data_IF_477411136086
#
_entry.id   IF_477411136086
#
_cell.length_a   1.000
_cell.length_b   1.000
_cell.length_c   1.000
_cell.angle_alpha   90.00
_cell.angle_beta   90.00
_cell.angle_gamma   90.00
#
_symmetry.space_group_name_H-M   'P 1'
#
loop_
_entity.id
_entity.type
_entity.pdbx_description
1 polymer ?
#
# COMPACT_ATOMS: atom_id res chain seq x y z
N UNK A 1 46.82 33.98 -31.55
CA UNK A 1 46.41 33.90 -29.72
C UNK A 1 45.72 35.32 -29.67
N UNK A 2 44.23 35.14 -29.33
CA UNK A 2 43.62 35.59 -28.01
C UNK A 2 42.11 34.72 -28.35
N UNK A 3 42.20 33.82 -27.59
CA UNK A 3 41.07 33.37 -26.97
C UNK A 3 40.08 34.36 -26.37
N UNK A 4 38.80 35.00 -26.51
CA UNK A 4 37.78 35.44 -25.83
C UNK A 4 36.75 34.59 -25.11
N UNK A 5 37.03 34.67 -23.35
CA UNK A 5 36.52 33.53 -23.25
C UNK A 5 35.17 33.94 -22.76
N UNK A 6 33.89 32.97 -23.15
CA UNK A 6 32.42 32.89 -23.29
C UNK A 6 31.70 33.33 -21.80
N UNK A 7 30.92 33.82 -21.54
CA UNK A 7 30.16 34.12 -19.56
C UNK A 7 29.77 33.10 -19.29
N UNK A 8 30.20 33.06 -17.87
CA UNK A 8 29.60 32.11 -17.14
C UNK A 8 27.53 32.45 -17.01
N UNK A 9 26.83 31.68 -17.48
CA UNK A 9 25.63 31.68 -17.16
C UNK A 9 25.14 31.14 -15.85
N UNK A 10 24.45 31.68 -15.72
CA UNK A 10 23.58 31.47 -14.43
C UNK A 10 22.63 30.85 -13.67
N UNK A 11 23.55 30.03 -12.59
CA UNK A 11 22.41 30.00 -11.45
C UNK A 11 21.49 29.41 -11.91
N UNK A 12 20.96 28.12 -12.18
CA UNK A 12 19.15 27.47 -12.42
C UNK A 12 18.81 26.78 -11.01
N UNK A 13 18.84 27.83 -9.96
CA UNK A 13 18.16 26.91 -8.71
C UNK A 13 16.98 27.02 -9.25
N UNK A 14 16.72 25.36 -9.59
CA UNK A 14 15.37 24.79 -10.30
C UNK A 14 14.45 24.61 -9.07
N UNK A 15 13.63 25.89 -8.16
CA UNK A 15 12.93 25.62 -7.42
C UNK A 15 11.90 24.89 -7.73
N UNK A 16 11.83 23.98 -7.16
CA UNK A 16 10.87 22.40 -6.90
C UNK A 16 9.87 23.54 -6.29
N UNK A 17 9.13 24.01 -6.95
CA UNK A 17 7.75 24.30 -6.65
C UNK A 17 7.05 23.53 -5.91
N UNK A 18 6.87 23.10 -4.97
CA UNK A 18 6.25 22.28 -4.03
C UNK A 18 4.75 22.71 -4.21
N UNK A 19 4.04 21.71 -5.09
CA UNK A 19 2.42 21.32 -5.56
C UNK A 19 1.76 21.68 -4.25
N UNK A 20 1.67 22.88 -3.54
CA UNK A 20 0.22 23.23 -2.37
C UNK A 20 -0.83 22.79 -3.30
N UNK A 21 -1.47 21.75 -3.10
CA UNK A 21 -2.78 21.24 -3.60
C UNK A 21 -3.92 22.03 -1.75
N UNK A 22 -3.75 23.34 -2.62
CA UNK A 22 -5.02 24.33 -1.52
C UNK A 22 -6.51 23.27 -1.58
N UNK A 23 -6.57 22.51 -1.30
CA UNK A 23 -8.03 22.06 -1.51
C UNK A 23 -8.84 23.02 -0.67
N UNK A 24 -9.84 23.75 -1.04
CA UNK A 24 -10.46 24.76 -0.30
C UNK A 24 -11.27 24.01 0.43
N UNK A 25 -11.29 24.15 2.04
CA UNK A 25 -12.52 23.78 2.50
C UNK A 25 -12.81 24.61 3.24
N UNK A 26 -14.34 25.44 3.12
CA UNK A 26 -14.96 25.83 4.23
C UNK A 26 -15.01 26.14 5.60
N UNK A 27 -14.05 27.00 6.21
CA UNK A 27 -14.13 27.69 7.54
C UNK A 27 -13.50 26.80 8.56
N UNK A 28 -13.25 25.62 8.36
CA UNK A 28 -12.90 24.96 9.88
C UNK A 28 -11.43 24.04 9.31
N UNK A 29 -10.83 24.61 10.26
CA UNK A 29 -9.35 24.09 10.52
C UNK A 29 -9.05 22.72 10.24
N UNK A 30 -8.47 21.82 9.62
CA UNK A 30 -8.72 20.37 10.31
C UNK A 30 -7.29 20.31 9.82
N UNK A 31 -6.54 19.48 11.26
CA UNK A 31 -4.95 19.18 11.00
C UNK A 31 -5.00 17.95 9.63
N UNK A 32 -3.72 18.76 9.02
CA UNK A 32 -3.56 17.41 7.79
C UNK A 32 -2.25 16.79 8.10
N UNK A 33 -2.35 15.85 7.62
CA UNK A 33 -0.54 15.03 8.13
C UNK A 33 -0.05 15.34 6.49
N UNK A 34 1.59 16.13 6.72
CA UNK A 34 2.02 16.59 5.85
C UNK A 34 2.40 15.30 4.69
N UNK A 35 2.26 15.78 3.20
CA UNK A 35 2.61 14.77 2.74
C UNK A 35 3.34 13.96 2.14
N UNK A 36 5.25 14.24 2.88
CA UNK A 36 5.83 14.07 3.00
C UNK A 36 6.32 12.93 3.74
N UNK A 37 5.08 13.18 4.52
CA UNK A 37 5.05 11.64 5.72
C UNK A 37 4.32 10.55 5.26
N UNK A 38 3.13 10.89 4.63
CA UNK A 38 2.69 10.25 3.73
C UNK A 38 3.18 9.30 2.77
N UNK A 39 4.46 9.83 2.37
CA UNK A 39 5.23 9.14 1.32
C UNK A 39 5.91 8.36 1.80
N UNK A 40 6.59 8.31 2.86
CA UNK A 40 7.34 8.09 3.79
C UNK A 40 6.68 6.74 4.27
N UNK A 41 5.62 6.98 4.69
CA UNK A 41 4.54 5.94 4.94
C UNK A 41 4.43 4.93 4.15
N UNK A 42 3.83 5.39 3.09
CA UNK A 42 3.72 4.47 1.81
C UNK A 42 4.93 3.59 1.03
N UNK A 43 6.07 4.26 1.69
CA UNK A 43 7.21 3.42 0.98
C UNK A 43 7.68 2.36 1.82
N UNK A 44 7.57 2.68 3.42
CA UNK A 44 8.07 2.28 4.51
C UNK A 44 7.14 1.00 4.58
N UNK A 45 5.44 0.87 4.35
CA UNK A 45 4.51 -0.38 3.52
C UNK A 45 4.94 -1.00 3.07
N UNK A 46 5.49 0.16 1.79
CA UNK A 46 6.17 -0.99 0.40
C UNK A 46 7.07 -2.03 0.38
N UNK A 47 8.31 -1.46 1.82
CA UNK A 47 9.50 -2.90 1.78
C UNK A 47 8.76 -3.48 2.66
N UNK A 48 7.93 -3.41 3.68
CA UNK A 48 7.33 -4.35 4.48
C UNK A 48 6.55 -5.35 3.70
N UNK A 49 5.88 -5.17 2.60
CA UNK A 49 5.58 -5.91 1.59
C UNK A 49 6.08 -6.16 0.31
N UNK A 50 7.33 -6.22 0.47
CA UNK A 50 8.24 -6.95 -0.96
C UNK A 50 8.37 -8.24 -0.34
N UNK A 51 8.06 -9.49 -1.33
CA UNK A 51 8.25 -10.64 -1.15
C UNK A 51 9.90 -11.12 -1.06
N UNK A 52 10.93 -10.31 -1.43
CA UNK A 52 12.08 -10.45 -1.60
C UNK A 52 12.56 -10.15 -0.19
N UNK A 53 11.95 -9.51 0.87
CA UNK A 53 12.52 -9.20 2.23
C UNK A 53 13.12 -10.20 3.15
N UNK A 54 12.53 -11.66 2.65
CA UNK A 54 12.97 -12.41 3.29
C UNK A 54 11.92 -12.87 4.90
N UNK A 55 10.90 -12.31 4.58
CA UNK A 55 10.31 -12.89 6.21
C UNK A 55 9.02 -13.53 5.35
N UNK A 56 8.63 -14.77 6.62
CA UNK A 56 7.77 -15.28 6.50
C UNK A 56 6.28 -14.70 6.48
N UNK A 57 5.50 -15.28 6.24
CA UNK A 57 4.15 -14.50 6.52
C UNK A 57 3.37 -13.96 7.84
N UNK A 58 3.55 -14.96 8.45
CA UNK A 58 3.33 -14.23 10.17
C UNK A 58 4.19 -13.08 10.33
N UNK A 59 5.43 -12.87 10.09
CA UNK A 59 6.57 -11.95 10.34
C UNK A 59 6.62 -10.81 9.62
N UNK A 60 6.04 -10.78 8.70
CA UNK A 60 5.60 -9.70 7.75
C UNK A 60 4.08 -9.02 8.29
N UNK A 61 2.86 -10.00 8.88
CA UNK A 61 1.92 -9.72 9.15
C UNK A 61 1.91 -8.66 10.77
N UNK A 62 3.35 -9.13 11.37
CA UNK A 62 3.72 -8.36 12.76
C UNK A 62 3.99 -7.18 12.70
N UNK A 63 4.94 -7.20 11.87
CA UNK A 63 5.66 -6.56 10.99
C UNK A 63 4.73 -5.36 10.77
N UNK A 64 3.45 -5.48 9.95
CA UNK A 64 2.72 -4.75 9.20
C UNK A 64 1.87 -3.65 10.64
N UNK A 65 1.53 -4.76 11.50
CA UNK A 65 0.84 -4.38 12.76
C UNK A 65 1.21 -3.24 13.24
N UNK A 66 2.37 -3.32 13.85
CA UNK A 66 3.30 -2.87 14.34
C UNK A 66 3.54 -1.58 14.19
N UNK A 67 3.82 -1.76 12.85
CA UNK A 67 4.33 -0.19 12.44
C UNK A 67 2.91 0.66 11.70
N UNK A 68 1.57 0.11 11.29
CA UNK A 68 0.30 0.51 11.20
C UNK A 68 0.00 1.08 12.43
N UNK A 69 -0.22 0.41 13.52
CA UNK A 69 -0.53 0.84 14.68
C UNK A 69 0.21 2.25 15.32
N UNK A 70 1.80 2.04 15.13
CA UNK A 70 2.25 3.20 15.62
C UNK A 70 2.40 4.28 14.99
N UNK A 71 2.09 4.18 13.69
CA UNK A 71 1.89 5.45 12.81
C UNK A 71 0.79 6.34 12.98
N UNK A 72 -0.79 5.44 13.17
CA UNK A 72 -1.39 5.40 13.64
C UNK A 72 -1.98 6.62 14.76
N UNK A 73 -1.36 5.96 15.58
CA UNK A 73 -1.25 6.58 17.29
C UNK A 73 -0.52 7.97 17.08
N UNK A 74 0.29 7.99 16.41
CA UNK A 74 1.20 9.39 16.09
C UNK A 74 0.64 10.49 15.47
N UNK A 75 -0.42 10.18 14.49
CA UNK A 75 -1.11 10.71 13.71
C UNK A 75 -2.42 11.07 14.10
N UNK A 76 -2.86 10.08 14.95
CA UNK A 76 -4.69 10.25 15.29
C UNK A 76 -5.18 11.45 15.84
N UNK A 77 -4.28 12.55 16.10
CA UNK A 77 -5.34 13.77 15.93
C UNK A 77 -5.55 14.50 13.98
N UNK A 78 -5.10 14.05 13.26
CA UNK A 78 -5.17 14.60 11.91
C UNK A 78 -6.86 14.06 11.37
N UNK A 79 -7.12 14.62 10.69
CA UNK A 79 -8.24 14.38 9.41
C UNK A 79 -7.87 13.43 8.19
N UNK A 80 -7.69 12.19 8.68
CA UNK A 80 -6.90 11.54 7.72
C UNK A 80 -7.93 10.31 7.08
N UNK A 81 -8.54 10.45 7.30
CA UNK A 81 -9.95 9.11 7.34
C UNK A 81 -9.86 8.42 5.70
N UNK A 82 -10.14 9.50 4.76
CA UNK A 82 -9.54 9.18 3.22
C UNK A 82 -8.22 8.57 3.02
N UNK A 83 -7.33 9.07 3.31
CA UNK A 83 -6.05 8.56 3.38
C UNK A 83 -5.96 7.36 4.21
N UNK A 84 -6.30 6.79 5.24
CA UNK A 84 -6.66 5.08 5.51
C UNK A 84 -7.45 4.10 4.70
N UNK A 85 -8.43 5.04 4.16
CA UNK A 85 -9.05 4.37 2.86
C UNK A 85 -8.47 3.36 1.73
N UNK A 86 -7.74 4.64 1.11
CA UNK A 86 -7.03 5.12 -0.05
C UNK A 86 -5.62 4.11 0.39
N UNK A 87 -5.37 3.87 1.62
CA UNK A 87 -4.24 3.03 1.99
C UNK A 87 -4.45 1.98 2.10
N UNK A 88 -5.14 1.88 3.00
CA UNK A 88 -6.15 0.18 3.33
C UNK A 88 -6.03 -0.67 1.77
N UNK A 89 -6.57 -0.45 0.91
CA UNK A 89 -6.99 -0.74 -0.15
C UNK A 89 -5.73 -1.09 -1.48
N UNK A 90 -4.83 0.03 -1.20
CA UNK A 90 -3.46 -0.27 -1.93
C UNK A 90 -2.50 -1.18 -1.43
N UNK A 91 -2.81 -1.45 0.25
CA UNK A 91 -2.17 -2.02 1.05
C UNK A 91 -2.73 -4.28 1.05
N UNK A 92 -4.02 -3.80 0.38
CA UNK A 92 -4.86 -5.22 0.41
C UNK A 92 -4.22 -5.56 -0.73
N UNK A 93 -4.29 -4.82 -1.65
CA UNK A 93 -3.94 -5.39 -3.17
C UNK A 93 -2.42 -5.41 -3.38
N UNK A 94 -1.18 -5.19 -2.51
CA UNK A 94 0.11 -5.36 -2.32
C UNK A 94 0.04 -7.10 -1.69
N UNK A 95 -0.46 -7.19 -1.01
CA UNK A 95 -0.64 -8.19 0.20
C UNK A 95 -1.01 -9.00 -1.48
N UNK A 96 -2.08 -8.81 -2.19
CA UNK A 96 -1.79 -9.83 -2.72
C UNK A 96 -1.00 -10.40 -3.64
N UNK A 97 -0.63 -9.19 -4.15
CA UNK A 97 0.73 -9.26 -4.91
C UNK A 97 1.64 -10.09 -4.51
N UNK A 98 2.05 -10.05 -3.31
CA UNK A 98 3.20 -10.98 -2.23
C UNK A 98 2.53 -12.61 -2.54
N UNK A 99 1.43 -12.53 -1.94
CA UNK A 99 0.73 -14.28 -2.13
C UNK A 99 0.81 -14.84 -3.57
N UNK A 100 0.26 -14.02 -4.55
CA UNK A 100 0.52 -14.12 -6.09
C UNK A 100 2.17 -14.62 -6.29
N UNK A 101 3.11 -13.89 -5.66
CA UNK A 101 4.47 -13.82 -6.09
C UNK A 101 5.39 -15.32 -5.18
N UNK A 102 4.41 -15.53 -4.42
CA UNK A 102 4.65 -16.53 -3.50
C UNK A 102 4.01 -17.92 -4.27
N UNK A 103 3.17 -17.87 -4.69
CA UNK A 103 2.70 -18.92 -5.70
C UNK A 103 2.87 -19.05 -6.95
N UNK A 104 4.75 -19.01 -6.91
CA UNK A 104 5.32 -19.54 -8.33
C UNK A 104 4.87 -20.54 -9.09
N UNK A 105 4.44 -21.63 -8.41
CA UNK A 105 4.10 -22.78 -9.45
C UNK A 105 2.33 -22.91 -9.77
N UNK A 106 2.12 -23.39 -10.75
CA UNK A 106 0.77 -23.28 -11.53
C UNK A 106 -0.08 -24.26 -10.65
N UNK A 107 0.74 -25.30 -10.44
CA UNK A 107 0.38 -26.56 -9.56
C UNK A 107 0.05 -26.23 -8.20
N UNK A 108 1.13 -25.05 -7.54
CA UNK A 108 0.38 -24.54 -6.11
C UNK A 108 -0.62 -23.36 -5.98
N UNK A 109 -0.77 -22.82 -7.37
CA UNK A 109 -2.02 -22.02 -7.52
C UNK A 109 -3.14 -22.62 -7.68
N UNK A 110 -3.42 -24.09 -8.48
CA UNK A 110 -4.46 -24.45 -8.24
C UNK A 110 -5.06 -25.41 -7.12
N UNK A 111 -3.96 -25.66 -6.13
CA UNK A 111 -4.13 -26.56 -5.00
C UNK A 111 -4.95 -25.76 -3.82
N UNK A 112 -4.32 -23.83 -3.94
CA UNK A 112 -4.60 -23.31 -3.11
C UNK A 112 -6.06 -22.67 -3.86
N UNK A 113 -6.25 -22.30 -4.57
CA UNK A 113 -7.65 -22.01 -5.22
C UNK A 113 -8.65 -23.29 -5.05
N UNK A 114 -8.52 -24.59 -5.84
CA UNK A 114 -9.55 -25.85 -4.90
C UNK A 114 -9.84 -25.32 -3.20
N UNK A 115 -8.65 -25.64 -2.59
CA UNK A 115 -9.19 -25.56 -0.96
C UNK A 115 -9.95 -24.21 -0.41
N UNK A 116 -9.83 -23.26 -1.65
CA UNK A 116 -10.43 -22.08 -1.52
C UNK A 116 -11.73 -21.95 -2.25
N UNK A 117 -12.62 -23.42 -2.62
CA UNK A 117 -13.67 -23.68 -2.75
C UNK A 117 -14.00 -22.95 -3.95
N UNK A 118 -12.94 -22.73 -5.06
CA UNK A 118 -13.54 -22.06 -6.83
C UNK A 118 -14.05 -23.00 -7.51
N UNK A 119 -14.73 -23.29 -8.48
CA UNK A 119 -14.90 -23.94 -9.33
C UNK A 119 -14.06 -24.09 -10.10
N UNK A 120 -13.67 -25.24 -10.93
CA UNK A 120 -12.59 -25.77 -11.64
C UNK A 120 -12.33 -25.29 -12.77
N UNK A 121 -13.69 -24.73 -13.50
CA UNK A 121 -13.50 -23.53 -14.64
C UNK A 121 -12.83 -22.66 -14.61
N UNK A 122 -12.99 -21.57 -13.11
CA UNK A 122 -12.42 -20.74 -12.75
C UNK A 122 -11.19 -20.76 -11.82
N UNK A 123 -10.94 -22.04 -11.02
CA UNK A 123 -9.30 -22.02 -10.94
C UNK A 123 -8.22 -22.45 -11.86
N UNK A 124 -8.81 -23.15 -13.32
CA UNK A 124 -7.74 -22.92 -14.38
C UNK A 124 -8.01 -21.79 -15.05
N UNK A 125 -9.01 -20.95 -15.16
CA UNK A 125 -8.51 -19.68 -15.71
C UNK A 125 -7.30 -19.07 -14.64
N UNK A 126 -7.49 -18.96 -13.48
CA UNK A 126 -7.13 -18.17 -12.53
C UNK A 126 -5.15 -18.49 -12.65
N UNK A 127 -5.25 -19.59 -12.65
CA UNK A 127 -3.46 -20.42 -11.87
C UNK A 127 -2.86 -20.14 -13.08
N UNK A 128 -3.60 -20.37 -14.69
CA UNK A 128 -2.86 -20.40 -15.53
C UNK A 128 -2.62 -18.62 -16.26
N UNK A 129 -3.27 -17.70 -15.75
CA UNK A 129 -2.98 -16.62 -16.29
C UNK A 129 -1.79 -16.29 -16.41
N UNK A 130 -1.91 -15.37 -17.56
CA UNK A 130 -0.23 -14.50 -18.54
C UNK A 130 -0.35 -13.35 -17.70
N UNK A 131 -0.99 -12.36 -16.85
CA UNK A 131 -0.90 -11.60 -16.11
C UNK A 131 0.22 -11.43 -15.29
N UNK A 132 0.89 -10.09 -15.33
CA UNK A 132 1.70 -9.36 -14.52
C UNK A 132 1.18 -9.53 -13.16
N UNK A 133 2.18 -9.58 -12.18
CA UNK A 133 2.13 -9.63 -10.70
C UNK A 133 0.70 -8.62 -10.47
N UNK A 134 0.95 -7.05 -10.24
CA UNK A 134 -0.36 -6.42 -10.01
C UNK A 134 -1.64 -6.87 -10.45
N UNK A 135 -1.64 -6.97 -12.00
CA UNK A 135 -2.63 -7.44 -12.68
C UNK A 135 -3.40 -9.08 -12.46
N UNK A 136 -2.15 -9.77 -12.00
CA UNK A 136 -2.64 -10.53 -11.52
C UNK A 136 -3.24 -10.62 -9.78
N UNK A 137 -3.01 -9.87 -8.98
CA UNK A 137 -3.63 -9.29 -7.97
C UNK A 137 -5.11 -8.79 -7.52
N UNK A 138 -5.21 -8.03 -8.68
CA UNK A 138 -6.40 -7.25 -9.02
C UNK A 138 -7.95 -8.65 -9.28
N UNK A 139 -7.16 -9.71 -10.16
CA UNK A 139 -7.81 -10.76 -9.70
C UNK A 139 -8.35 -11.49 -8.71
N UNK A 140 -7.59 -11.79 -8.03
CA UNK A 140 -7.24 -12.40 -6.54
C UNK A 140 -8.50 -11.58 -5.76
N UNK A 141 -8.89 -10.43 -5.83
CA UNK A 141 -10.27 -9.39 -5.21
C UNK A 141 -11.07 -10.79 -5.02
N UNK A 142 -11.75 -11.71 -5.90
CA UNK A 142 -12.85 -12.41 -5.47
C UNK A 142 -12.34 -13.55 -4.47
N UNK A 143 -11.05 -13.71 -4.61
CA UNK A 143 -10.45 -14.93 -4.07
C UNK A 143 -9.70 -14.58 -2.67
N UNK A 144 -9.24 -13.65 -2.74
CA UNK A 144 -8.43 -13.38 -0.86
C UNK A 144 -9.28 -11.70 -1.12
N UNK A 145 -10.51 -11.68 -0.41
CA UNK A 145 -11.35 -10.84 -0.02
C UNK A 145 -10.83 -10.15 1.36
N UNK A 146 -11.63 -8.74 1.62
CA UNK A 146 -10.73 -8.43 2.53
C UNK A 146 -11.09 -8.60 4.00
N UNK A 147 -12.11 -9.69 3.88
CA UNK A 147 -12.39 -10.57 5.14
C UNK A 147 -11.53 -11.51 5.36
N UNK A 148 -10.94 -12.57 4.12
CA UNK A 148 -9.93 -13.31 4.29
C UNK A 148 -9.11 -12.35 4.71
N UNK A 149 -8.58 -11.65 4.22
CA UNK A 149 -7.41 -10.89 4.27
C UNK A 149 -6.72 -10.08 6.30
N UNK A 150 -8.12 -10.06 6.73
CA UNK A 150 -8.10 -9.24 8.09
C UNK A 150 -8.66 -10.45 9.05
N UNK A 151 -9.57 -11.00 8.65
CA UNK A 151 -9.93 -11.99 9.46
C UNK A 151 -8.80 -13.50 9.72
N UNK A 152 -8.86 -13.97 8.54
CA UNK A 152 -7.98 -15.34 8.53
C UNK A 152 -6.44 -15.29 8.33
N UNK A 153 -6.22 -14.00 8.04
CA UNK A 153 -5.00 -13.74 7.44
C UNK A 153 -3.82 -12.87 8.61
N UNK A 154 -4.31 -12.00 9.31
CA UNK A 154 -4.61 -11.07 10.51
C UNK A 154 -4.21 -9.76 10.07
N UNK A 155 -3.61 -9.60 8.54
CA UNK A 155 -3.51 -8.05 8.61
C UNK A 155 -4.23 -7.36 8.67
N UNK A 156 -3.85 -5.77 9.56
CA UNK A 156 -4.01 -4.65 9.92
C UNK A 156 -5.31 -3.74 8.70
N UNK A 157 -6.04 -3.64 9.38
CA UNK A 157 -6.92 -2.51 8.73
C UNK A 157 -6.44 -0.95 9.23
N UNK A 158 -5.83 -0.28 8.69
CA UNK A 158 -5.58 0.95 9.00
C UNK A 158 -6.94 1.84 9.42
N UNK A 159 -8.10 1.90 8.87
CA UNK A 159 -9.28 2.12 8.87
C UNK A 159 -9.71 1.96 10.12
N UNK A 160 -9.80 0.60 10.38
CA UNK A 160 -10.60 0.11 11.32
C UNK A 160 -9.83 0.60 12.34
N UNK A 161 -8.74 0.75 12.40
CA UNK A 161 -7.69 1.07 13.56
C UNK A 161 -8.01 2.60 13.94
N UNK A 162 -7.80 3.05 13.27
CA UNK A 162 -7.90 4.83 12.69
C UNK A 162 -9.17 5.25 13.57
N UNK A 163 -10.44 4.39 13.00
CA UNK A 163 -12.08 4.77 13.35
C UNK A 163 -12.39 4.31 14.89
N UNK A 164 -11.51 3.27 15.65
CA UNK A 164 -11.47 3.23 16.99
C UNK A 164 -10.89 4.23 17.99
N UNK A 165 -9.64 4.83 17.44
CA UNK A 165 -9.12 5.59 18.31
C UNK A 165 -9.38 7.00 17.60
N UNK A 166 -9.58 7.08 16.78
CA UNK A 166 -10.44 8.96 16.74
C UNK A 166 -11.70 8.71 17.18
N UNK A 167 -11.94 9.69 17.90
CA UNK A 167 -12.87 9.94 19.17
C UNK A 167 -12.52 9.29 20.76
N UNK A 168 -11.87 10.19 21.43
CA UNK A 168 -12.38 10.62 22.55
C UNK A 168 -12.21 12.03 23.31
N UNK A 169 -12.37 12.51 22.64
CA UNK A 169 -12.39 14.22 22.77
C UNK A 169 -13.13 15.07 21.96
#
# INVERSE_FOLDING_TARGET
>A
MQTHPCPKGRNTQRRERQSKEVGNTKGKCRMRVHPKSIKKMKNHLRELTVRGNKWSNPEREEKLRRYTSGWINYYRYADMKKLMEDTDEWLRHRIRAVYWRQWKRVRTRYKIFLALHLPEWQVHKMANCRKGTWRAAEMLNTVLTKAIIVDKLGYPSMTAHYLKIRVNY
#
